data_IF_287714840467
#
_entry.id   IF_287714840467
#
_cell.length_a   1.000
_cell.length_b   1.000
_cell.length_c   1.000
_cell.angle_alpha   90.00
_cell.angle_beta   90.00
_cell.angle_gamma   90.00
#
_symmetry.space_group_name_H-M   'P 1'
#
loop_
_entity.id
_entity.type
_entity.pdbx_description
1 polymer ?
#
# COMPACT_ATOMS: atom_id res chain seq x y z
N UNK A 1 11.75 19.77 12.25
CA UNK A 1 12.45 18.34 12.10
C UNK A 1 13.63 17.65 13.06
N UNK A 2 13.51 16.66 13.90
CA UNK A 2 14.76 16.61 14.88
C UNK A 2 15.79 15.40 14.18
N UNK A 3 16.78 16.01 13.41
CA UNK A 3 18.08 15.24 12.88
C UNK A 3 18.35 13.60 13.34
N UNK A 4 18.37 12.69 12.40
CA UNK A 4 18.96 11.57 12.71
C UNK A 4 20.54 11.65 12.70
N UNK A 5 21.37 10.99 13.41
CA UNK A 5 22.55 10.59 13.10
C UNK A 5 23.05 9.19 13.52
N UNK A 6 23.77 8.86 12.15
CA UNK A 6 23.95 7.56 11.76
C UNK A 6 25.43 7.18 11.58
N UNK A 7 25.47 6.44 12.48
CA UNK A 7 27.44 6.06 12.68
C UNK A 7 27.69 5.19 10.77
N UNK A 8 28.57 5.82 10.24
CA UNK A 8 29.01 4.80 8.89
C UNK A 8 30.19 4.21 9.17
N UNK A 9 30.26 3.06 8.54
CA UNK A 9 31.14 2.25 8.50
C UNK A 9 32.94 2.58 8.99
N UNK A 10 33.00 3.69 8.12
CA UNK A 10 34.70 4.29 8.28
C UNK A 10 34.82 5.00 9.69
N UNK A 11 33.61 4.81 10.41
CA UNK A 11 34.12 5.58 11.61
C UNK A 11 33.45 7.12 11.37
N UNK A 12 33.13 7.58 10.67
CA UNK A 12 32.16 8.99 9.94
C UNK A 12 30.99 8.43 10.79
N UNK A 13 29.88 9.69 10.51
CA UNK A 13 28.95 9.49 10.72
C UNK A 13 27.59 10.67 9.28
N UNK A 14 26.81 10.07 9.64
CA UNK A 14 25.72 10.70 8.65
C UNK A 14 24.71 11.21 8.97
N UNK A 15 24.44 12.63 8.74
CA UNK A 15 23.25 13.96 9.59
C UNK A 15 22.04 13.52 8.41
N UNK A 16 21.15 13.36 8.49
CA UNK A 16 20.15 12.95 8.08
C UNK A 16 18.82 14.09 8.36
N UNK A 17 18.29 14.66 7.69
CA UNK A 17 17.28 15.95 7.91
C UNK A 17 16.09 15.52 7.46
N UNK A 18 15.22 16.07 7.54
CA UNK A 18 13.84 16.08 6.47
C UNK A 18 13.61 16.23 5.29
N UNK A 19 14.72 16.51 4.44
CA UNK A 19 15.55 17.13 3.28
C UNK A 19 16.52 17.08 2.72
N UNK A 20 17.38 16.66 3.69
CA UNK A 20 18.75 16.61 3.77
C UNK A 20 19.60 15.27 4.48
N UNK A 21 20.59 14.93 3.43
CA UNK A 21 21.68 13.40 3.84
C UNK A 21 23.08 14.28 3.81
N UNK A 22 23.81 14.30 4.92
CA UNK A 22 25.00 14.81 4.93
C UNK A 22 26.29 13.74 5.35
N UNK A 23 26.99 13.39 4.53
CA UNK A 23 28.23 12.95 5.98
C UNK A 23 29.47 13.84 6.42
N UNK A 24 30.21 13.45 7.53
CA UNK A 24 31.01 13.88 8.09
C UNK A 24 31.82 13.14 8.54
N UNK A 25 33.63 13.09 8.49
CA UNK A 25 34.28 12.25 9.13
C UNK A 25 34.27 12.09 10.34
N UNK A 26 35.33 11.06 11.07
CA UNK A 26 35.55 11.05 12.44
C UNK A 26 35.67 12.00 13.11
N UNK A 27 36.43 13.17 13.02
CA UNK A 27 36.81 13.96 13.69
C UNK A 27 35.40 15.39 13.47
N UNK A 28 34.55 15.19 12.82
CA UNK A 28 33.52 15.80 12.82
C UNK A 28 32.90 17.04 11.26
N UNK A 29 34.26 16.78 10.79
CA UNK A 29 34.23 17.73 9.30
C UNK A 29 33.51 17.27 8.29
N UNK A 30 32.63 18.30 7.43
CA UNK A 30 31.80 17.70 6.56
C UNK A 30 33.06 16.69 5.24
N UNK A 31 32.29 15.98 5.02
CA UNK A 31 32.77 15.13 3.67
C UNK A 31 32.47 15.32 2.70
N UNK A 32 32.16 15.23 1.63
CA UNK A 32 31.44 15.59 0.25
C UNK A 32 29.97 16.53 0.45
N UNK A 33 29.27 16.33 -1.00
CA UNK A 33 28.53 17.39 -1.11
C UNK A 33 26.91 16.50 0.33
N UNK A 34 26.26 18.12 0.54
CA UNK A 34 25.27 17.59 1.11
C UNK A 34 24.02 17.36 -0.06
N UNK A 35 23.60 15.93 -0.12
CA UNK A 35 22.20 15.21 -0.85
C UNK A 35 20.84 16.12 -0.50
N UNK A 36 20.77 16.97 -1.25
CA UNK A 36 19.17 17.99 -1.01
C UNK A 36 17.90 17.83 -1.95
N UNK A 37 17.03 18.17 -1.44
CA UNK A 37 15.61 17.81 -1.71
C UNK A 37 15.28 16.65 -1.92
N UNK A 38 15.25 15.94 -0.58
CA UNK A 38 14.82 14.35 -0.58
C UNK A 38 13.37 14.89 0.53
N UNK A 39 12.26 13.85 0.70
CA UNK A 39 11.54 14.05 0.82
C UNK A 39 11.61 12.80 2.78
N UNK A 40 11.88 13.22 3.21
CA UNK A 40 11.88 12.00 4.68
C UNK A 40 12.94 11.10 4.57
N UNK A 41 14.28 11.66 4.42
CA UNK A 41 15.30 10.32 3.78
C UNK A 41 15.26 9.59 4.90
N UNK A 42 15.98 8.12 4.44
CA UNK A 42 16.18 7.01 5.33
C UNK A 42 17.88 6.68 4.58
N UNK A 43 18.47 6.29 5.55
CA UNK A 43 19.91 5.54 5.02
C UNK A 43 19.92 4.49 5.43
N UNK A 44 20.25 2.94 4.04
CA UNK A 44 20.72 1.58 4.59
C UNK A 44 22.14 1.55 3.91
N UNK A 45 22.58 0.55 5.13
CA UNK A 45 24.02 0.19 4.63
C UNK A 45 24.11 -0.63 3.84
N UNK A 46 25.23 -0.29 2.98
CA UNK A 46 25.10 -1.10 1.22
C UNK A 46 26.66 -2.26 1.72
N UNK A 47 27.31 -2.44 1.16
CA UNK A 47 28.78 -3.04 1.32
C UNK A 47 29.90 -2.20 0.91
N UNK A 48 30.78 -2.88 1.11
CA UNK A 48 32.23 -1.67 1.22
C UNK A 48 32.31 -0.32 1.53
N UNK A 49 31.70 -0.04 2.34
CA UNK A 49 31.32 1.25 2.85
C UNK A 49 30.61 1.94 2.49
N UNK A 50 29.56 1.57 0.99
CA UNK A 50 28.67 2.30 0.27
C UNK A 50 26.92 2.42 0.87
N UNK A 51 26.57 3.27 0.67
CA UNK A 51 25.00 2.91 1.09
C UNK A 51 23.96 3.27 0.51
N UNK A 52 23.07 3.32 0.36
CA UNK A 52 21.83 3.22 -0.29
C UNK A 52 20.51 4.97 0.79
N UNK A 53 20.58 6.10 -0.12
CA UNK A 53 19.34 6.72 0.30
C UNK A 53 18.29 6.45 -0.06
N UNK A 54 16.94 6.19 0.54
CA UNK A 54 15.58 6.22 0.19
C UNK A 54 15.04 7.04 1.19
N UNK A 55 13.99 7.53 -0.34
CA UNK A 55 12.73 8.85 0.37
C UNK A 55 11.90 8.35 -0.47
N UNK A 56 10.48 9.03 -0.28
CA UNK A 56 9.29 8.83 -1.02
C UNK A 56 9.49 8.66 -1.96
N UNK A 57 10.01 8.98 -3.01
CA UNK A 57 10.17 8.93 -4.47
C UNK A 57 11.16 8.84 -5.02
N UNK A 58 12.53 8.62 -4.36
CA UNK A 58 13.80 7.94 -4.55
C UNK A 58 14.58 7.27 -3.93
N UNK A 59 15.71 6.63 -4.80
CA UNK A 59 17.04 6.06 -4.37
C UNK A 59 18.04 6.16 -4.96
N UNK A 60 18.93 6.76 -3.72
CA UNK A 60 20.08 7.53 -4.14
C UNK A 60 21.37 5.90 -3.88
N UNK A 61 22.03 5.70 -4.66
CA UNK A 61 22.96 5.21 -4.15
C UNK A 61 24.48 5.76 -3.83
N UNK A 62 25.24 5.83 -3.23
CA UNK A 62 26.17 6.81 -2.79
C UNK A 62 27.33 5.78 -2.05
N UNK A 63 28.40 6.64 -2.49
CA UNK A 63 30.02 5.93 -1.69
C UNK A 63 30.07 6.59 0.03
N UNK A 64 31.22 5.88 0.48
CA UNK A 64 31.20 6.52 2.20
C UNK A 64 31.82 7.94 2.46
N UNK A 65 32.10 8.86 1.24
CA UNK A 65 31.80 10.09 0.83
C UNK A 65 31.16 11.01 0.35
N UNK A 66 29.98 10.10 0.15
CA UNK A 66 28.65 11.11 -0.38
C UNK A 66 28.80 11.23 -1.53
N UNK A 67 29.02 10.21 -2.12
CA UNK A 67 29.28 11.14 -3.95
C UNK A 67 28.01 9.89 -4.47
N UNK A 68 27.43 10.86 -5.58
CA UNK A 68 26.31 9.75 -5.59
C UNK A 68 26.81 9.37 -7.14
N UNK A 69 26.79 7.69 -6.84
CA UNK A 69 27.14 6.69 -7.45
C UNK A 69 25.69 6.19 -8.27
N UNK A 70 24.63 6.43 -7.61
CA UNK A 70 23.42 6.13 -9.02
C UNK A 70 22.53 7.10 -8.09
N UNK A 71 21.06 7.32 -9.25
CA UNK A 71 20.23 7.76 -8.84
C UNK A 71 18.99 7.45 -9.77
N UNK A 72 17.82 6.51 -8.92
CA UNK A 72 16.96 5.96 -9.39
C UNK A 72 15.60 6.96 -9.11
N UNK A 73 14.74 8.07 -10.10
CA UNK A 73 13.97 8.50 -9.66
C UNK A 73 12.42 8.87 -9.61
N UNK A 74 11.53 8.93 -9.48
CA UNK A 74 10.21 8.29 -9.71
C UNK A 74 9.45 6.95 -9.18
N UNK A 75 10.55 6.71 -8.19
CA UNK A 75 9.56 5.32 -8.11
C UNK A 75 8.40 4.96 -7.69
N UNK A 76 7.24 6.21 -7.74
CA UNK A 76 6.22 6.22 -6.59
C UNK A 76 5.65 5.31 -5.68
N UNK A 77 6.57 5.36 -5.22
CA UNK A 77 6.29 5.13 -3.42
C UNK A 77 8.03 5.04 -2.92
N UNK A 78 7.90 4.99 -1.69
CA UNK A 78 9.20 4.79 -0.93
C UNK A 78 9.42 3.01 -1.03
N UNK A 79 10.81 2.98 -2.31
CA UNK A 79 10.93 1.96 -2.26
C UNK A 79 11.70 1.13 -1.43
N UNK A 80 11.50 -0.48 -1.80
CA UNK A 80 12.30 -1.19 -0.45
C UNK A 80 13.42 -1.65 -1.53
N UNK A 81 14.89 -1.60 -0.85
CA UNK A 81 16.37 -2.11 -1.35
C UNK A 81 16.28 -2.85 -0.23
N UNK A 82 16.45 -4.22 -1.15
CA UNK A 82 17.13 -5.88 -0.53
C UNK A 82 17.83 -5.92 -0.60
N UNK A 83 18.97 -6.53 0.38
CA UNK A 83 20.25 -7.88 -0.30
C UNK A 83 19.78 -8.86 -0.79
N UNK A 84 20.84 -8.84 -1.33
CA UNK A 84 21.37 -9.82 -2.60
C UNK A 84 22.04 -10.66 -2.01
N UNK A 85 21.95 -12.32 -1.95
CA UNK A 85 22.94 -13.47 -1.42
C UNK A 85 24.52 -13.40 -2.41
N UNK A 86 24.80 -12.79 -3.32
CA UNK A 86 26.37 -12.22 -3.63
C UNK A 86 26.66 -10.93 -3.56
N UNK A 87 26.11 -10.27 -2.52
CA UNK A 87 26.82 -8.90 -2.32
C UNK A 87 25.65 -7.79 -3.35
N UNK A 88 25.21 -8.22 -4.03
CA UNK A 88 24.30 -7.50 -5.08
C UNK A 88 22.94 -6.71 -3.98
N UNK A 89 22.05 -6.08 -4.38
CA UNK A 89 21.26 -5.46 -4.58
C UNK A 89 19.57 -5.01 -5.17
N UNK A 90 18.45 -5.46 -4.31
CA UNK A 90 17.45 -5.01 -5.33
C UNK A 90 16.90 -4.59 -5.02
N UNK A 91 15.93 -3.30 -6.14
CA UNK A 91 15.42 -2.45 -5.83
C UNK A 91 14.25 -2.35 -6.34
N UNK A 92 13.21 -2.25 -5.41
CA UNK A 92 11.67 -2.76 -5.63
C UNK A 92 10.90 -1.50 -5.59
N UNK A 93 10.20 -1.00 -6.87
CA UNK A 93 9.36 0.87 -6.58
C UNK A 93 7.96 0.15 -6.94
N UNK A 94 7.22 1.15 -7.26
CA UNK A 94 5.82 0.76 -7.04
C UNK A 94 5.51 -0.22 -8.55
N UNK A 95 6.18 0.17 -9.40
CA UNK A 95 6.21 -0.98 -10.45
C UNK A 95 7.14 -1.58 -11.34
N UNK A 96 8.09 -1.81 -10.80
CA UNK A 96 9.51 -2.15 -11.27
C UNK A 96 9.89 -3.14 -9.61
N UNK A 97 10.81 -4.12 -10.86
CA UNK A 97 12.10 -4.99 -9.39
C UNK A 97 13.21 -4.70 -10.77
N UNK A 98 14.15 -3.90 -9.95
CA UNK A 98 15.59 -4.21 -10.63
C UNK A 98 16.74 -4.76 -9.71
N UNK A 99 17.94 -5.53 -10.15
CA UNK A 99 18.76 -5.65 -9.70
C UNK A 99 20.12 -5.36 -9.86
N UNK A 100 21.20 -5.40 -8.56
CA UNK A 100 21.80 -3.67 -8.96
C UNK A 100 23.63 -4.85 -7.89
N UNK A 101 24.61 -4.93 -8.45
CA UNK A 101 25.56 -5.31 -8.10
C UNK A 101 26.44 -4.94 -6.57
N UNK A 102 27.42 -4.87 -6.13
CA UNK A 102 28.00 -4.44 -5.00
C UNK A 102 28.59 -2.71 -5.51
N UNK A 103 28.44 -2.44 -6.26
CA UNK A 103 29.08 -0.85 -7.35
C UNK A 103 27.98 0.05 -7.75
N UNK A 104 26.66 -0.63 -7.43
CA UNK A 104 25.39 0.25 -7.64
C UNK A 104 25.17 0.09 -9.39
N UNK A 105 25.79 -1.15 -10.06
CA UNK A 105 25.30 -0.89 -11.70
C UNK A 105 24.42 -1.77 -12.12
N UNK A 106 23.46 -1.68 -12.56
CA UNK A 106 22.30 -2.48 -12.97
C UNK A 106 22.87 -3.71 -13.16
N UNK A 107 22.22 -5.25 -12.94
CA UNK A 107 22.54 -6.19 -13.20
C UNK A 107 21.25 -7.20 -13.83
N UNK A 108 21.31 -7.41 -14.78
CA UNK A 108 20.10 -8.23 -15.20
C UNK A 108 18.82 -7.70 -16.48
N UNK A 109 17.54 -7.80 -16.58
CA UNK A 109 16.58 -7.04 -16.66
C UNK A 109 15.52 -6.36 -15.34
N UNK A 110 15.70 -5.19 -16.19
CA UNK A 110 14.29 -4.73 -15.19
C UNK A 110 13.19 -5.47 -15.42
N UNK A 111 12.68 -5.91 -14.10
CA UNK A 111 11.05 -6.46 -14.41
C UNK A 111 9.91 -5.38 -14.03
N UNK A 112 9.50 -5.37 -15.06
CA UNK A 112 8.18 -4.27 -15.62
C UNK A 112 6.90 -4.21 -15.71
N UNK A 113 5.67 -3.32 -15.49
CA UNK A 113 4.47 -3.87 -15.48
C UNK A 113 4.11 -3.88 -14.49
N UNK A 114 5.04 -4.34 -12.77
CA UNK A 114 4.10 -4.62 -11.47
C UNK A 114 3.14 -3.77 -11.02
N UNK A 115 2.06 -4.51 -10.32
CA UNK A 115 1.80 -3.47 -9.11
C UNK A 115 1.83 -3.68 -7.87
N UNK A 116 2.26 -2.42 -7.71
CA UNK A 116 2.64 -2.76 -6.29
C UNK A 116 3.72 -4.30 -5.84
N UNK A 117 4.52 -4.37 -6.01
CA UNK A 117 5.44 -5.63 -6.27
C UNK A 117 5.87 -5.21 -4.31
N UNK A 118 6.33 -7.19 -4.09
CA UNK A 118 7.03 -7.01 -3.03
C UNK A 118 8.15 -8.16 -3.93
N UNK A 119 9.27 -8.03 -3.08
CA UNK A 119 10.06 -9.34 -3.22
C UNK A 119 10.49 -9.84 -2.24
N UNK A 120 10.62 -11.49 -1.90
CA UNK A 120 10.72 -12.70 -1.40
C UNK A 120 11.57 -13.31 -1.30
N UNK A 121 12.88 -13.09 0.30
CA UNK A 121 14.12 -14.11 -0.51
C UNK A 121 13.63 -15.69 -0.30
N UNK A 122 14.06 -15.89 -1.57
CA UNK A 122 13.98 -17.61 -1.93
C UNK A 122 15.29 -18.49 -1.15
N UNK A 123 15.96 -19.55 -1.53
CA UNK A 123 16.36 -20.75 -1.26
C UNK A 123 17.50 -20.29 -2.61
N UNK A 124 18.99 -20.81 -1.79
CA UNK A 124 20.02 -20.67 -2.70
C UNK A 124 19.96 -19.50 -3.92
N UNK A 125 20.05 -18.26 -3.55
CA UNK A 125 20.53 -16.77 -4.04
C UNK A 125 18.50 -16.57 -5.02
N UNK A 126 18.22 -17.83 -4.97
CA UNK A 126 16.60 -16.85 -5.55
C UNK A 126 15.45 -16.71 -5.11
N UNK A 127 14.85 -15.61 -6.11
CA UNK A 127 13.58 -14.86 -4.92
C UNK A 127 12.76 -15.07 -5.80
N UNK A 128 11.03 -14.83 -5.23
CA UNK A 128 9.62 -14.41 -5.86
C UNK A 128 9.56 -13.05 -5.33
N UNK A 129 8.82 -12.70 -6.44
CA UNK A 129 8.70 -11.03 -6.98
C UNK A 129 7.15 -11.70 -6.71
N UNK A 130 6.48 -10.99 -6.18
CA UNK A 130 4.79 -10.88 -5.75
C UNK A 130 4.35 -9.94 -6.35
N UNK A 131 3.01 -9.69 -7.13
CA UNK A 131 2.17 -8.41 -6.94
C UNK A 131 0.86 -8.53 -7.02
N UNK A 132 0.17 -7.87 -7.52
CA UNK A 132 -1.77 -8.30 -7.61
C UNK A 132 -1.86 -9.05 -8.64
N UNK A 133 -0.78 -8.93 -9.45
CA UNK A 133 -1.15 -9.87 -10.77
C UNK A 133 -0.05 -11.10 -11.26
N UNK A 134 0.96 -11.03 -10.57
CA UNK A 134 2.15 -11.49 -10.75
C UNK A 134 2.43 -12.76 -9.71
N UNK A 135 2.80 -13.75 -9.69
CA UNK A 135 3.72 -14.45 -8.96
C UNK A 135 4.95 -14.67 -10.50
N UNK A 136 6.48 -14.79 -9.81
CA UNK A 136 7.88 -14.42 -10.70
C UNK A 136 8.52 -14.78 -9.90
N UNK A 137 8.82 -16.40 -10.09
CA UNK A 137 10.58 -16.51 -9.36
C UNK A 137 11.42 -16.45 -10.59
N UNK A 138 12.80 -15.70 -10.11
CA UNK A 138 13.76 -15.24 -10.16
C UNK A 138 15.32 -16.13 -9.96
N UNK A 139 16.39 -16.21 -10.21
CA UNK A 139 17.67 -16.00 -9.66
C UNK A 139 17.90 -15.27 -9.28
N UNK A 140 19.54 -14.83 -8.74
CA UNK A 140 20.06 -14.03 -8.16
C UNK A 140 20.43 -12.74 -8.87
N UNK A 141 20.04 -13.03 -10.10
CA UNK A 141 20.56 -12.26 -11.17
C UNK A 141 19.48 -11.25 -12.03
N UNK A 142 18.36 -11.83 -11.45
CA UNK A 142 17.13 -11.09 -12.32
C UNK A 142 16.40 -11.90 -13.17
N UNK A 143 17.11 -13.01 -13.86
CA UNK A 143 16.36 -13.89 -14.66
C UNK A 143 15.29 -14.74 -14.56
N UNK A 144 14.01 -14.31 -15.20
CA UNK A 144 12.91 -15.11 -14.80
C UNK A 144 13.27 -16.41 -15.26
N UNK A 145 12.75 -17.03 -14.09
CA UNK A 145 13.08 -18.88 -13.85
C UNK A 145 11.81 -19.03 -14.62
N UNK A 146 10.05 -18.47 -13.52
CA UNK A 146 8.86 -18.67 -14.07
C UNK A 146 7.74 -17.72 -13.80
N UNK A 147 6.93 -17.74 -14.18
CA UNK A 147 6.19 -16.71 -14.40
C UNK A 147 4.85 -16.63 -14.34
N UNK A 148 3.57 -16.77 -13.29
CA UNK A 148 2.64 -17.17 -13.07
C UNK A 148 1.73 -15.55 -13.41
N UNK A 149 0.73 -15.58 -14.21
CA UNK A 149 0.28 -13.93 -14.39
C UNK A 149 -1.33 -14.30 -14.37
N UNK A 150 -2.09 -12.73 -13.50
CA UNK A 150 -3.30 -12.41 -13.54
C UNK A 150 -3.87 -12.91 -12.46
N UNK A 151 -3.14 -13.54 -11.42
CA UNK A 151 -3.20 -14.19 -10.11
C UNK A 151 -4.69 -13.95 -9.61
N UNK A 152 -5.36 -13.01 -9.83
CA UNK A 152 -7.08 -12.55 -9.64
C UNK A 152 -7.17 -11.81 -8.52
N UNK A 153 -5.99 -11.08 -8.30
CA UNK A 153 -5.70 -10.31 -6.55
C UNK A 153 -4.46 -10.79 -6.27
N UNK A 154 -3.42 -9.99 -5.28
CA UNK A 154 -2.52 -9.83 -4.73
C UNK A 154 -2.22 -11.70 -4.22
N UNK A 155 -1.06 -12.38 -4.71
CA UNK A 155 -0.81 -13.29 -4.63
C UNK A 155 -0.23 -13.65 -3.17
N UNK A 156 -0.29 -14.67 -2.90
CA UNK A 156 0.85 -15.13 -1.39
C UNK A 156 1.76 -15.88 -1.91
N UNK A 157 2.67 -16.00 -1.13
CA UNK A 157 4.22 -16.77 -1.02
C UNK A 157 4.45 -17.14 -0.10
N UNK A 158 4.36 -18.53 0.45
CA UNK A 158 4.54 -18.95 2.19
C UNK A 158 5.83 -19.85 2.09
N UNK A 159 6.75 -19.98 2.53
CA UNK A 159 8.21 -20.87 3.00
C UNK A 159 7.81 -22.13 3.60
N UNK A 160 7.72 -24.02 3.44
CA UNK A 160 7.75 -24.27 3.88
C UNK A 160 8.87 -24.84 4.75
N UNK A 161 8.44 -25.19 6.11
CA UNK A 161 9.29 -25.50 6.66
C UNK A 161 10.67 -26.90 6.35
N UNK A 162 9.84 -27.91 5.80
CA UNK A 162 10.66 -28.89 5.00
C UNK A 162 11.13 -28.80 3.83
N UNK A 163 11.55 -27.24 3.82
CA UNK A 163 11.85 -26.19 2.08
C UNK A 163 11.25 -26.63 1.10
N UNK A 164 10.89 -25.75 0.21
CA UNK A 164 9.92 -25.41 -1.17
C UNK A 164 8.81 -23.95 -0.87
N UNK A 165 7.58 -24.70 -1.61
CA UNK A 165 7.20 -22.88 -1.36
C UNK A 165 5.91 -23.34 -1.34
N UNK A 166 5.09 -22.11 -1.26
CA UNK A 166 3.72 -22.59 -1.47
C UNK A 166 3.20 -21.30 -2.15
N UNK A 167 2.58 -21.08 -3.17
CA UNK A 167 2.06 -20.01 -3.88
C UNK A 167 0.42 -19.97 -3.67
N UNK A 168 -0.63 -18.46 -3.10
CA UNK A 168 -2.01 -19.08 -2.93
C UNK A 168 -2.13 -17.72 -4.41
N UNK A 169 -2.95 -17.97 -5.25
CA UNK A 169 -3.39 -17.35 -6.43
C UNK A 169 -4.75 -17.99 -7.10
N UNK A 170 -5.72 -16.87 -7.71
CA UNK A 170 -7.23 -17.42 -8.21
C UNK A 170 -7.27 -18.49 -7.33
N UNK A 171 -7.71 -18.20 -6.04
CA UNK A 171 -8.37 -19.24 -4.95
C UNK A 171 -7.85 -20.90 -5.59
N UNK A 172 -6.43 -21.08 -5.82
CA UNK A 172 -5.91 -21.86 -5.82
C UNK A 172 -4.56 -21.95 -5.04
N UNK A 173 -3.87 -22.89 -4.28
CA UNK A 173 -2.53 -23.37 -3.78
C UNK A 173 -1.77 -24.01 -4.93
N UNK A 174 -0.56 -23.42 -5.13
CA UNK A 174 0.28 -24.51 -6.13
C UNK A 174 1.38 -24.96 -4.70
N UNK A 175 1.99 -25.84 -4.32
CA UNK A 175 2.93 -26.04 -3.93
C UNK A 175 4.42 -26.28 -4.72
N UNK A 176 5.54 -25.66 -4.98
CA UNK A 176 6.95 -25.66 -5.32
C UNK A 176 7.12 -26.40 -4.49
N UNK A 177 9.02 -26.81 -5.42
CA UNK A 177 10.13 -27.58 -4.42
C UNK A 177 10.83 -26.23 -4.33
N UNK A 178 12.54 -26.51 -3.90
CA UNK A 178 13.14 -25.58 -3.57
C UNK A 178 13.51 -25.00 -5.16
N UNK A 179 13.54 -25.43 -5.74
CA UNK A 179 14.03 -24.70 -7.03
C UNK A 179 12.71 -24.50 -8.16
N UNK A 180 11.75 -23.83 -6.99
CA UNK A 180 10.63 -23.40 -8.06
C UNK A 180 9.88 -23.77 -8.81
N UNK A 181 10.07 -25.70 -9.27
CA UNK A 181 9.45 -26.27 -9.71
C UNK A 181 8.07 -26.83 -8.87
N UNK A 182 6.42 -26.61 -9.62
CA UNK A 182 5.57 -27.70 -9.22
C UNK A 182 5.32 -28.62 -8.49
N UNK A 183 4.90 -28.68 -7.32
CA UNK A 183 4.91 -30.70 -6.50
C UNK A 183 3.74 -30.79 -6.97
N UNK A 184 3.22 -31.70 -7.33
CA UNK A 184 1.57 -32.10 -7.34
C UNK A 184 0.77 -30.87 -7.86
N UNK A 185 -0.87 -31.52 -7.95
CA UNK A 185 -1.73 -30.70 -8.56
C UNK A 185 -2.02 -29.41 -7.73
N UNK A 186 -2.52 -28.09 -7.91
CA UNK A 186 -3.10 -27.32 -7.33
C UNK A 186 -4.29 -27.83 -6.41
N UNK A 187 -4.33 -27.31 -5.16
CA UNK A 187 -5.20 -27.51 -4.26
C UNK A 187 -6.32 -25.97 -4.47
N UNK A 188 -7.89 -26.49 -4.58
CA UNK A 188 -9.10 -25.59 -4.49
C UNK A 188 -8.80 -25.15 -3.03
N UNK A 189 -8.37 -23.87 -3.03
CA UNK A 189 -8.63 -22.88 -1.66
C UNK A 189 -9.75 -21.94 -1.63
N UNK A 190 -10.50 -21.47 -2.87
CA UNK A 190 -11.32 -20.35 -3.20
C UNK A 190 -12.46 -20.28 -2.03
N UNK A 191 -13.11 -21.09 -1.49
CA UNK A 191 -13.45 -20.74 -0.14
C UNK A 191 -13.11 -20.84 1.07
N UNK A 192 -11.74 -20.32 1.23
CA UNK A 192 -11.16 -20.52 2.67
C UNK A 192 -10.54 -18.97 2.69
N UNK A 193 -10.70 -18.52 3.95
CA UNK A 193 -10.19 -17.27 4.41
C UNK A 193 -8.43 -17.63 5.10
N UNK A 194 -8.39 -18.92 5.50
CA UNK A 194 -6.99 -19.14 5.83
C UNK A 194 -6.52 -20.78 5.63
N UNK A 195 -5.31 -21.01 5.67
CA UNK A 195 -4.46 -22.51 5.22
C UNK A 195 -3.33 -22.69 6.23
N UNK A 196 -3.75 -24.14 6.68
CA UNK A 196 -2.60 -24.21 7.48
C UNK A 196 -1.64 -25.07 6.97
N UNK A 197 -0.41 -24.35 6.72
CA UNK A 197 1.04 -25.25 6.26
C UNK A 197 2.02 -25.34 7.43
N UNK A 198 2.33 -26.75 7.70
CA UNK A 198 3.51 -27.30 8.40
C UNK A 198 3.04 -26.35 9.74
N UNK A 199 1.65 -26.68 9.98
CA UNK A 199 1.02 -26.66 11.71
C UNK A 199 0.78 -25.33 12.07
N UNK A 200 1.43 -24.12 10.92
CA UNK A 200 1.29 -22.97 10.87
C UNK A 200 -0.19 -22.26 10.24
N UNK A 201 -1.19 -21.58 10.99
CA UNK A 201 -2.03 -21.10 10.09
C UNK A 201 -1.87 -20.12 9.08
N UNK A 202 -1.70 -19.63 8.42
CA UNK A 202 -1.44 -18.55 7.16
C UNK A 202 -2.74 -18.16 7.01
N UNK A 203 -3.28 -17.15 7.27
CA UNK A 203 -4.54 -16.20 6.57
C UNK A 203 -4.24 -16.04 5.30
N UNK A 204 -4.84 -16.62 4.31
CA UNK A 204 -5.19 -16.37 2.78
C UNK A 204 -6.36 -15.57 2.17
N UNK A 205 -7.02 -14.73 2.89
CA UNK A 205 -8.05 -13.76 2.16
C UNK A 205 -8.07 -13.01 0.76
N UNK A 206 -8.53 -14.17 0.10
CA UNK A 206 -8.07 -13.99 -1.68
C UNK A 206 -9.89 -13.62 -1.49
N UNK A 207 -10.57 -13.47 -0.57
CA UNK A 207 -11.98 -12.48 -1.11
C UNK A 207 -11.12 -11.23 -1.45
N UNK A 208 -12.08 -10.46 -2.67
CA UNK A 208 -11.53 -9.62 -2.80
C UNK A 208 -12.41 -8.63 -1.33
N UNK A 209 -11.01 -7.57 -0.95
CA UNK A 209 -11.00 -7.02 0.30
C UNK A 209 -12.37 -6.24 -0.38
N UNK A 210 -13.57 -6.84 0.65
CA UNK A 210 -15.21 -6.04 0.83
C UNK A 210 -14.89 -4.99 0.37
N UNK A 211 -15.81 -4.32 -1.08
CA UNK A 211 -15.27 -2.62 -1.26
C UNK A 211 -16.31 -2.05 -0.54
N UNK A 212 -15.45 -1.43 0.01
CA UNK A 212 -15.97 -0.50 1.32
C UNK A 212 -15.42 -0.51 2.55
N UNK A 213 -14.68 -1.84 3.30
CA UNK A 213 -14.21 -2.17 4.39
C UNK A 213 -12.67 -0.92 4.32
N UNK A 214 -12.76 0.10 4.92
CA UNK A 214 -11.99 0.47 5.22
C UNK A 214 -11.22 0.61 6.19
N UNK A 215 -11.10 -0.06 7.30
CA UNK A 215 -10.95 0.05 8.51
C UNK A 215 -10.04 -1.13 8.85
N UNK A 216 -10.88 -2.59 7.97
CA UNK A 216 -10.17 -3.92 7.87
C UNK A 216 -11.04 -4.91 8.87
N UNK A 217 -11.88 -4.27 9.09
CA UNK A 217 -12.81 -5.16 10.80
C UNK A 217 -13.29 -6.25 10.07
N UNK A 218 -13.37 -6.42 8.84
CA UNK A 218 -14.40 -7.22 8.20
C UNK A 218 -15.89 -7.36 8.09
N UNK A 219 -16.18 -5.40 8.23
CA UNK A 219 -17.89 -5.14 7.71
C UNK A 219 -17.15 -3.60 7.60
N UNK A 220 -18.97 -3.28 6.36
CA UNK A 220 -18.84 -2.23 5.97
C UNK A 220 -20.00 -1.48 6.58
N UNK A 221 -19.56 -0.11 7.36
CA UNK A 221 -20.16 0.25 8.20
C UNK A 221 -20.20 1.68 8.20
N UNK A 222 -20.61 3.02 8.60
CA UNK A 222 -20.90 4.59 8.35
C UNK A 222 -18.86 4.72 9.00
N UNK A 223 -18.64 4.12 9.60
CA UNK A 223 -17.17 4.92 10.19
C UNK A 223 -16.17 4.71 8.79
N UNK A 224 -16.64 3.30 7.97
CA UNK A 224 -15.78 3.10 6.51
C UNK A 224 -16.16 4.11 5.58
N UNK A 225 -17.22 4.71 5.64
CA UNK A 225 -17.90 6.17 4.62
C UNK A 225 -17.29 7.13 5.10
N UNK A 226 -16.74 7.55 6.64
CA UNK A 226 -16.45 8.57 7.19
C UNK A 226 -15.16 8.67 7.01
N UNK A 227 -14.40 7.37 7.09
CA UNK A 227 -13.05 6.83 6.54
C UNK A 227 -12.18 7.34 5.40
N UNK A 228 -13.49 6.86 4.02
CA UNK A 228 -13.26 7.28 2.79
C UNK A 228 -13.79 8.52 2.48
N UNK A 229 -14.64 9.12 3.30
CA UNK A 229 -15.07 10.95 3.12
C UNK A 229 -13.78 11.19 3.21
N UNK A 230 -13.13 11.28 4.43
CA UNK A 230 -11.69 12.12 4.72
C UNK A 230 -10.79 12.10 4.35
N UNK A 231 -10.76 10.34 3.73
CA UNK A 231 -9.16 10.42 2.56
C UNK A 231 -9.46 10.96 1.04
N UNK A 232 -10.75 10.66 0.70
CA UNK A 232 -11.17 11.57 -0.48
C UNK A 232 -10.90 12.84 -0.85
N UNK A 233 -11.28 13.82 0.39
CA UNK A 233 -11.14 15.15 0.51
C UNK A 233 -9.18 15.28 0.86
N UNK A 234 -8.85 14.17 1.65
CA UNK A 234 -7.33 14.44 1.73
C UNK A 234 -6.39 14.36 0.25
N UNK A 235 -6.78 13.93 -0.41
CA UNK A 235 -6.46 13.69 -1.86
C UNK A 235 -5.74 12.07 -2.00
N UNK A 236 -6.05 10.98 -0.58
CA UNK A 236 -5.17 10.16 -0.68
C UNK A 236 -4.83 9.43 -1.66
N UNK A 237 -4.35 8.50 -1.63
CA UNK A 237 -3.41 7.50 -2.96
C UNK A 237 -3.23 5.58 -2.38
N UNK A 238 -4.13 5.74 -1.34
CA UNK A 238 -4.59 4.47 -0.89
C UNK A 238 -5.30 3.67 -1.27
N UNK A 239 -5.51 2.21 -1.80
CA UNK A 239 -6.06 1.46 -2.47
C UNK A 239 -7.25 0.68 -1.50
N UNK A 240 -6.78 1.18 0.16
CA UNK A 240 -7.47 0.81 1.43
C UNK A 240 -8.79 1.31 0.99
N UNK A 241 -9.12 2.90 0.35
CA UNK A 241 -10.00 3.72 0.39
C UNK A 241 -10.71 4.06 -1.75
N UNK A 242 -9.58 3.30 -2.16
CA UNK A 242 -10.64 3.14 -3.64
C UNK A 242 -11.98 2.25 -3.45
N UNK A 243 -12.84 2.32 -2.90
CA UNK A 243 -14.06 1.20 -3.25
C UNK A 243 -14.71 1.26 -3.99
N UNK A 244 -14.95 1.77 -5.21
CA UNK A 244 -15.21 1.50 -6.40
C UNK A 244 -14.26 0.86 -7.36
N UNK A 245 -12.68 0.87 -7.15
CA UNK A 245 -12.35 -0.15 -7.94
C UNK A 245 -11.12 0.50 -8.92
N UNK A 246 -12.02 1.95 -9.40
CA UNK A 246 -11.36 2.68 -10.29
C UNK A 246 -10.01 3.00 -10.30
N UNK A 247 -9.03 2.95 -9.65
CA UNK A 247 -7.97 3.35 -9.16
C UNK A 247 -7.62 4.85 -8.89
N UNK A 248 -8.76 5.38 -8.06
CA UNK A 248 -9.07 7.54 -7.61
C UNK A 248 -9.03 6.98 -6.06
N UNK A 249 -9.08 7.86 -5.54
CA UNK A 249 -9.65 7.72 -4.13
C UNK A 249 -10.62 9.29 -4.31
N UNK A 250 -11.30 9.18 -4.74
CA UNK A 250 -12.56 10.43 -4.50
C UNK A 250 -13.82 10.01 -3.84
N UNK A 251 -14.43 11.26 -4.48
CA UNK A 251 -15.75 11.68 -3.92
C UNK A 251 -17.26 10.20 -4.59
N UNK A 252 -16.17 9.44 -5.90
CA UNK A 252 -17.25 8.40 -6.40
C UNK A 252 -16.96 7.02 -5.47
N UNK A 253 -16.27 7.07 -4.60
CA UNK A 253 -15.84 5.83 -3.55
C UNK A 253 -16.56 5.51 -2.48
N UNK A 254 -17.27 6.81 -2.33
CA UNK A 254 -18.40 7.49 -1.39
C UNK A 254 -19.85 7.11 -1.80
N UNK A 255 -20.10 7.16 -3.06
CA UNK A 255 -21.14 7.27 -4.07
C UNK A 255 -21.49 5.85 -4.05
N UNK A 256 -20.09 5.24 -4.45
CA UNK A 256 -20.33 4.05 -4.62
C UNK A 256 -20.78 2.57 -3.13
N UNK A 257 -20.38 3.49 -2.10
CA UNK A 257 -20.70 2.59 -0.95
C UNK A 257 -22.13 2.98 -0.48
N UNK A 258 -22.55 4.44 -1.03
CA UNK A 258 -24.15 4.95 -0.77
C UNK A 258 -25.14 4.27 -1.54
N UNK A 259 -24.78 3.89 -2.54
CA UNK A 259 -25.41 3.80 -3.58
C UNK A 259 -25.45 2.11 -4.21
N UNK A 260 -24.38 1.82 -4.50
CA UNK A 260 -24.35 0.47 -4.82
C UNK A 260 -23.99 -0.54 -3.33
N UNK A 261 -23.79 -0.35 -2.53
CA UNK A 261 -22.80 -1.69 -0.74
C UNK A 261 -24.42 -0.96 0.36
N UNK A 262 -24.35 0.11 0.09
CA UNK A 262 -25.80 0.37 1.40
C UNK A 262 -27.32 0.42 0.85
N UNK A 263 -27.49 0.65 -0.48
CA UNK A 263 -28.42 0.73 -1.30
C UNK A 263 -29.50 1.73 -0.57
N UNK A 264 -28.69 2.83 -0.19
CA UNK A 264 -29.46 4.30 0.33
C UNK A 264 -29.74 5.23 -0.58
N UNK A 265 -29.05 6.25 0.46
CA UNK A 265 -29.57 7.84 0.09
C UNK A 265 -28.80 9.08 0.43
N UNK A 266 -28.31 9.92 0.04
CA UNK A 266 -27.83 10.85 0.62
C UNK A 266 -28.48 11.49 1.64
N UNK A 267 -28.26 11.49 3.23
CA UNK A 267 -29.29 11.92 3.84
C UNK A 267 -29.57 11.50 4.81
N UNK A 268 -29.20 9.57 4.67
CA UNK A 268 -29.23 8.67 5.94
C UNK A 268 -27.77 8.45 6.27
N UNK A 269 -27.33 9.36 7.46
CA UNK A 269 -26.78 9.26 8.35
C UNK A 269 -26.19 8.15 9.17
N UNK A 270 -27.20 7.24 9.29
CA UNK A 270 -26.87 6.25 10.06
C UNK A 270 -26.79 5.14 9.18
N UNK A 271 -27.08 5.06 7.88
CA UNK A 271 -27.17 3.88 7.27
C UNK A 271 -27.77 2.89 7.13
N UNK A 272 -29.32 2.90 7.63
CA UNK A 272 -29.92 2.60 8.06
C UNK A 272 -31.22 1.91 7.09
N UNK A 273 -30.91 2.69 5.89
CA UNK A 273 -31.59 2.45 4.30
C UNK A 273 -32.84 3.32 4.08
N UNK A 274 -33.00 4.73 5.14
CA UNK A 274 -33.93 5.56 5.28
C UNK A 274 -33.25 6.85 5.48
N UNK A 275 -33.36 7.67 4.60
CA UNK A 275 -33.44 9.08 5.02
C UNK A 275 -34.95 10.18 6.49
N UNK A 276 -34.50 9.92 7.30
CA UNK A 276 -35.49 10.81 8.54
C UNK A 276 -35.06 11.28 9.57
N UNK A 277 -36.56 11.56 9.79
CA UNK A 277 -36.06 12.73 11.42
C UNK A 277 -35.05 12.40 11.73
N UNK A 278 -34.44 10.74 12.32
CA UNK A 278 -33.47 9.99 12.91
C UNK A 278 -32.28 10.72 12.65
N UNK A 279 -32.14 10.74 11.62
CA UNK A 279 -30.80 11.08 10.89
C UNK A 279 -30.31 12.15 11.05
N UNK A 280 -31.43 13.58 10.64
CA UNK A 280 -31.13 14.84 11.09
C UNK A 280 -30.93 14.94 12.69
N UNK A 281 -31.79 14.29 13.15
CA UNK A 281 -31.78 14.41 15.19
C UNK A 281 -30.39 13.87 15.17
N UNK A 282 -29.48 13.03 14.88
CA UNK A 282 -28.20 12.24 14.82
C UNK A 282 -27.26 13.84 14.72
N UNK A 283 -27.64 13.94 13.13
CA UNK A 283 -26.17 14.66 13.05
C UNK A 283 -26.28 16.25 13.83
N UNK A 284 -27.54 16.94 13.84
CA UNK A 284 -27.59 18.20 15.14
C UNK A 284 -26.81 18.11 16.17
N UNK A 285 -27.44 16.71 17.04
CA UNK A 285 -26.89 16.38 18.28
C UNK A 285 -25.00 16.84 18.08
N UNK A 286 -24.57 16.49 16.95
CA UNK A 286 -23.20 16.65 16.60
C UNK A 286 -22.68 18.31 17.20
N UNK A 287 -23.68 19.04 17.07
CA UNK A 287 -23.64 20.40 17.07
C UNK A 287 -22.30 21.01 15.90
N UNK A 288 -22.14 20.52 14.73
CA UNK A 288 -21.07 20.84 13.43
C UNK A 288 -22.13 21.48 12.28
N UNK A 289 -23.18 21.92 12.74
CA UNK A 289 -24.09 22.70 11.57
C UNK A 289 -23.24 24.40 11.97
N UNK A 290 -23.13 24.74 10.59
CA UNK A 290 -22.89 26.05 10.17
C UNK A 290 -21.47 26.54 11.44
N UNK A 291 -20.76 25.78 11.51
CA UNK A 291 -19.90 25.95 12.84
C UNK A 291 -18.80 26.58 12.49
N UNK A 292 -18.66 26.84 10.97
CA UNK A 292 -17.31 27.41 10.02
C UNK A 292 -16.27 26.43 10.51
N UNK A 293 -15.88 25.43 11.13
CA UNK A 293 -15.01 24.63 11.04
C UNK A 293 -14.55 23.74 10.03
N UNK A 294 -13.65 23.87 8.50
CA UNK A 294 -13.41 23.11 7.81
C UNK A 294 -12.59 21.71 8.32
N UNK A 295 -13.21 20.56 8.28
CA UNK A 295 -12.44 19.45 8.07
C UNK A 295 -12.97 18.58 9.47
N UNK A 296 -14.09 18.94 10.06
CA UNK A 296 -14.52 18.52 11.54
C UNK A 296 -15.51 17.35 11.39
N UNK A 297 -16.37 17.87 10.07
CA UNK A 297 -17.87 16.54 9.30
C UNK A 297 -17.01 15.47 8.69
N UNK A 298 -17.73 14.90 8.47
CA UNK A 298 -17.71 13.43 8.07
C UNK A 298 -19.07 13.03 7.29
N UNK A 299 -19.21 11.91 7.00
CA UNK A 299 -20.65 11.29 6.73
C UNK A 299 -21.73 11.06 7.66
N UNK A 300 -21.41 10.41 9.00
CA UNK A 300 -22.33 10.35 10.27
C UNK A 300 -22.60 11.20 10.86
N UNK A 301 -21.87 13.03 10.63
CA UNK A 301 -22.42 14.21 11.19
C UNK A 301 -22.76 15.54 10.49
N UNK A 302 -22.65 14.94 8.99
CA UNK A 302 -23.78 15.82 8.02
C UNK A 302 -22.99 15.97 7.32
N UNK A 303 -21.65 15.86 6.62
CA UNK A 303 -21.15 16.13 5.69
C UNK A 303 -21.19 15.18 4.34
N UNK A 304 -22.35 15.28 3.48
CA UNK A 304 -22.73 14.86 2.57
C UNK A 304 -22.41 15.08 1.18
N UNK A 305 -22.22 16.14 0.79
CA UNK A 305 -21.50 16.78 -0.43
C UNK A 305 -19.89 16.33 -0.44
N UNK A 306 -19.03 15.98 1.38
CA UNK A 306 -17.59 15.74 0.96
C UNK A 306 -17.01 16.90 0.85
N UNK A 307 -17.52 17.68 1.51
CA UNK A 307 -16.15 19.10 1.10
C UNK A 307 -15.87 19.41 2.92
N UNK A 308 -16.53 18.44 4.17
CA UNK A 308 -16.21 19.07 5.35
C UNK A 308 -16.08 19.53 6.10
N UNK A 309 -17.39 20.06 5.90
CA UNK A 309 -18.34 21.04 6.66
C UNK A 309 -19.75 20.64 6.85
N UNK A 310 -20.80 20.78 7.58
CA UNK A 310 -21.85 19.87 7.71
C UNK A 310 -22.95 21.70 7.66
N UNK A 311 -23.29 22.30 6.20
CA UNK A 311 -23.91 23.36 6.00
C UNK A 311 -25.34 22.79 5.71
N UNK A 312 -25.52 24.48 4.97
CA UNK A 312 -26.79 24.71 4.43
C UNK A 312 -26.86 23.68 2.77
N UNK A 313 -25.87 23.80 2.12
CA UNK A 313 -25.45 22.99 0.79
C UNK A 313 -25.54 21.85 1.14
N UNK A 314 -25.35 20.72 2.37
CA UNK A 314 -25.55 19.08 2.81
C UNK A 314 -26.76 18.75 2.72
N UNK A 315 -27.52 19.61 3.47
CA UNK A 315 -29.23 19.43 3.67
C UNK A 315 -29.51 20.08 2.33
N UNK A 316 -29.52 20.77 1.66
CA UNK A 316 -30.17 21.09 0.07
C UNK A 316 -29.55 20.09 -1.04
N UNK A 317 -28.73 19.48 -0.66
CA UNK A 317 -28.17 18.57 -1.16
C UNK A 317 -29.44 16.61 -1.26
N UNK A 318 -29.33 16.82 0.32
CA UNK A 318 -29.82 15.47 0.33
C UNK A 318 -31.50 15.78 0.62
N UNK A 319 -31.90 16.88 0.15
CA UNK A 319 -33.59 16.99 -0.23
C UNK A 319 -33.85 17.28 -1.19
N UNK A 320 -32.20 17.60 -2.34
CA UNK A 320 -32.16 17.06 -4.12
C UNK A 320 -32.18 15.77 -4.37
N UNK A 321 -31.49 15.00 -3.45
CA UNK A 321 -31.57 13.91 -4.06
C UNK A 321 -32.05 12.80 -3.38
N UNK A 322 -32.52 13.06 -2.60
CA UNK A 322 -32.88 11.64 -1.37
C UNK A 322 -34.83 11.89 -1.02
N UNK A 323 -35.11 11.03 -0.72
CA UNK A 323 -36.43 10.84 -0.53
C UNK A 323 -36.58 10.41 0.95
N UNK A 324 -36.89 11.91 1.35
CA UNK A 324 -36.92 12.14 3.33
C UNK A 324 -39.03 11.78 3.63
N UNK A 325 -38.81 10.91 4.55
CA UNK A 325 -39.44 10.51 5.16
C UNK A 325 -40.14 9.21 4.17
N UNK A 326 -39.83 8.54 3.40
CA UNK A 326 -40.31 8.05 2.70
C UNK A 326 -39.91 6.33 3.07
N UNK A 327 -41.10 5.34 2.98
CA UNK A 327 -40.92 3.82 3.53
C UNK A 327 -39.65 3.55 2.63
N UNK A 328 -38.97 2.77 3.16
CA UNK A 328 -37.11 2.33 2.43
C UNK A 328 -38.10 1.13 1.19
N UNK A 329 -37.46 1.77 0.10
CA UNK A 329 -37.97 0.64 -0.90
C UNK A 329 -37.40 -1.14 -1.00
N UNK A 330 -38.14 -1.41 -0.70
CA UNK A 330 -38.23 -2.68 -0.71
C UNK A 330 -38.33 -3.77 -2.25
N UNK A 331 -36.65 -3.48 -2.77
CA UNK A 331 -36.49 -4.64 -3.79
C UNK A 331 -36.07 -5.84 -2.69
N UNK A 332 -36.75 -7.26 -2.75
CA UNK A 332 -36.36 -8.13 -2.35
C UNK A 332 -35.45 -8.49 -3.61
N UNK A 333 -34.51 -10.15 -3.01
CA UNK A 333 -33.50 -10.40 -3.64
C UNK A 333 -33.36 -11.29 -5.27
#
# INVERSE_FOLDING_TARGET
GRAKVIKGENGGWWVVTKNTVACFDKDGKQVGDTIRGLKDPEIINGEDGKFWVVDEDNVIYIDGEGKVLRHIKNTGRRAQVVKGENGGWWVVTKNTVACFDKDGKQVGDTIRGLKDPEIIKGEGGKFWVVDEDNVIYIDGEGKVLRHIKNTGGRAKVIKGENGGWFAVAKGKMQRYDADGNPVGKPVDVSNRTSIVIDGQEYEISLVPKTPGDADGDGRVTVDDVDAISRAARSGSSNEEFDANGDGTVDRQDVDFLVDEVFNTTVGDANLDGRFDSSDLVQIFKNGLYENDVLGDAVWSSGDWNGDGEFDSADILLAFQTAKYEQPATRHLP
#
